data_IF_417783421976
#
_entry.id   IF_417783421976
#
_cell.length_a   1.000
_cell.length_b   1.000
_cell.length_c   1.000
_cell.angle_alpha   90.00
_cell.angle_beta   90.00
_cell.angle_gamma   90.00
#
_symmetry.space_group_name_H-M   'P 1'
#
loop_
_entity.id
_entity.type
_entity.pdbx_description
1 polymer ?
#
# COMPACT_ATOMS: atom_id res chain seq x y z
N UNK A 1 -11.53 10.80 4.90
CA UNK A 1 -10.81 10.69 6.61
C UNK A 1 -11.75 10.04 7.12
N UNK A 2 -10.60 8.68 7.55
CA UNK A 2 -11.15 7.33 8.30
C UNK A 2 -11.32 8.55 9.82
N UNK A 3 -12.76 8.75 9.97
CA UNK A 3 -12.61 9.38 11.44
C UNK A 3 -12.81 8.32 12.69
N UNK A 4 -11.86 8.30 12.73
CA UNK A 4 -11.32 7.30 14.27
C UNK A 4 -10.91 8.44 14.68
N UNK A 5 -11.64 8.36 16.11
CA UNK A 5 -11.53 9.43 17.25
C UNK A 5 -10.39 9.33 17.55
N UNK A 6 -9.24 8.41 17.37
CA UNK A 6 -7.40 7.90 17.26
C UNK A 6 -6.64 9.25 16.73
N UNK A 7 -7.51 9.58 15.57
CA UNK A 7 -6.55 10.82 15.32
C UNK A 7 -6.11 12.22 15.76
N UNK A 8 -7.67 12.07 16.25
CA UNK A 8 -7.59 13.79 16.59
C UNK A 8 -6.12 13.61 18.11
N UNK A 9 -6.09 12.72 18.86
CA UNK A 9 -5.50 12.68 20.10
C UNK A 9 -4.09 12.60 19.65
N UNK A 10 -4.03 12.07 18.41
CA UNK A 10 -2.18 11.63 17.90
C UNK A 10 -1.90 13.13 17.08
N UNK A 11 -2.40 13.91 16.63
CA UNK A 11 -2.35 15.09 15.88
C UNK A 11 -2.18 15.97 16.80
N UNK A 12 -2.90 16.32 17.84
CA UNK A 12 -2.39 17.44 19.20
C UNK A 12 -1.46 16.39 19.66
N UNK A 13 -0.84 15.62 19.85
CA UNK A 13 0.92 15.41 20.52
C UNK A 13 1.91 15.52 19.41
N UNK A 14 1.62 15.43 18.14
CA UNK A 14 2.66 15.75 17.25
C UNK A 14 2.48 17.57 16.77
N UNK A 15 1.43 18.49 17.55
CA UNK A 15 1.22 19.68 17.33
C UNK A 15 0.84 20.27 15.68
N UNK A 16 0.22 19.20 15.13
CA UNK A 16 -0.39 19.17 14.26
C UNK A 16 -1.57 19.10 13.52
N UNK A 17 -2.64 19.68 14.87
CA UNK A 17 -4.05 19.65 14.78
C UNK A 17 -4.30 20.45 14.15
N UNK A 18 -3.83 21.54 13.59
CA UNK A 18 -4.59 22.47 12.69
C UNK A 18 -4.78 21.98 11.03
N UNK A 19 -3.44 21.41 10.80
CA UNK A 19 -3.28 20.97 9.56
C UNK A 19 -4.65 19.77 8.81
N UNK A 20 -5.39 19.63 10.07
CA UNK A 20 -6.08 18.41 9.75
C UNK A 20 -7.08 18.79 8.49
N UNK A 21 -7.41 19.18 7.30
CA UNK A 21 -8.42 19.76 6.56
C UNK A 21 -9.04 18.02 6.16
N UNK A 22 -9.99 18.49 6.76
CA UNK A 22 -10.96 16.87 6.37
C UNK A 22 -11.92 16.87 5.51
N UNK A 23 -11.27 18.07 4.04
CA UNK A 23 -11.78 17.41 3.17
C UNK A 23 -12.32 16.31 2.32
N UNK A 24 -13.64 15.89 2.08
CA UNK A 24 -14.43 14.83 1.59
C UNK A 24 -13.07 13.91 0.58
N UNK A 25 -12.25 14.84 -0.27
CA UNK A 25 -11.73 14.29 -1.28
C UNK A 25 -10.15 15.04 -1.52
N UNK A 26 -9.95 15.50 -0.59
CA UNK A 26 -8.38 16.14 -0.34
C UNK A 26 -7.31 14.89 0.28
N UNK A 27 -8.15 13.92 1.31
CA UNK A 27 -7.24 13.12 1.67
C UNK A 27 -7.16 11.92 1.18
N UNK A 28 -7.95 11.50 0.23
CA UNK A 28 -7.93 10.21 -0.75
C UNK A 28 -6.66 9.69 -1.04
N UNK A 29 -5.47 10.60 -1.27
CA UNK A 29 -4.51 10.07 -1.48
C UNK A 29 -3.47 9.51 -0.77
N UNK A 30 -3.33 9.97 0.01
CA UNK A 30 -3.05 9.38 1.45
C UNK A 30 -3.83 8.40 1.89
N UNK A 31 -4.92 8.56 2.09
CA UNK A 31 -6.28 7.49 2.76
C UNK A 31 -5.85 6.00 1.57
N UNK A 32 -5.62 6.49 0.32
CA UNK A 32 -6.12 5.09 -0.27
C UNK A 32 -4.42 4.18 -0.79
N UNK A 33 -3.19 4.72 -0.26
CA UNK A 33 -2.46 4.31 -0.39
C UNK A 33 -1.72 3.41 0.38
N UNK A 34 -2.87 2.91 1.73
CA UNK A 34 -2.71 1.77 2.28
C UNK A 34 -3.89 1.22 2.58
N UNK A 35 -5.06 1.62 1.19
CA UNK A 35 -5.64 0.56 0.75
C UNK A 35 -5.34 -1.44 0.35
N UNK A 36 -4.35 -1.17 -0.25
CA UNK A 36 -3.40 -2.12 -1.02
C UNK A 36 -2.88 -3.07 0.05
N UNK A 37 -2.40 -2.52 1.47
CA UNK A 37 -1.69 -3.36 2.38
C UNK A 37 -3.03 -3.43 3.23
N UNK A 38 -4.32 -3.20 3.66
CA UNK A 38 -5.09 -3.29 4.32
C UNK A 38 -6.20 -4.59 3.99
N UNK A 39 -5.90 -4.33 2.60
CA UNK A 39 -6.48 -5.82 1.75
C UNK A 39 -6.04 -6.93 1.67
N UNK A 40 -4.53 -6.98 1.73
CA UNK A 40 -4.19 -7.86 2.18
C UNK A 40 -3.55 -8.12 3.50
N UNK A 41 -3.26 -7.57 4.76
CA UNK A 41 -3.59 -7.93 5.49
C UNK A 41 -5.42 -8.84 6.10
N UNK A 42 -6.00 -8.41 5.66
CA UNK A 42 -7.30 -8.80 6.09
C UNK A 42 -7.61 -10.61 5.22
N UNK A 43 -6.88 -10.35 3.67
CA UNK A 43 -6.75 -11.68 3.21
C UNK A 43 -6.02 -12.69 4.45
N UNK A 44 -4.66 -12.17 4.51
CA UNK A 44 -3.84 -13.05 5.71
C UNK A 44 -4.65 -13.34 7.15
N UNK A 45 -5.44 -13.22 7.16
CA UNK A 45 -5.71 -12.85 8.58
C UNK A 45 -5.47 -12.09 10.11
N UNK A 46 -4.79 -11.05 9.56
CA UNK A 46 -4.12 -9.92 10.63
C UNK A 46 -2.72 -10.94 10.69
N UNK A 47 -1.64 -9.61 11.05
CA UNK A 47 -0.17 -10.30 11.23
C UNK A 47 -0.21 -10.92 12.53
N UNK A 48 0.74 -11.91 13.42
CA UNK A 48 0.36 -11.92 14.80
C UNK A 48 1.62 -11.54 15.29
N UNK A 49 2.34 -10.22 15.31
CA UNK A 49 3.46 -9.75 15.89
C UNK A 49 3.63 -8.45 14.64
N UNK A 50 3.79 -7.52 15.16
CA UNK A 50 4.62 -6.36 14.33
C UNK A 50 5.66 -6.15 13.36
N UNK A 51 6.66 -7.08 13.87
CA UNK A 51 7.73 -7.02 13.59
C UNK A 51 7.32 -7.83 12.13
N UNK A 52 6.62 -8.62 11.98
CA UNK A 52 6.40 -9.55 10.62
C UNK A 52 5.30 -8.52 9.74
N UNK A 53 4.74 -7.85 10.59
CA UNK A 53 3.98 -6.55 10.17
C UNK A 53 4.92 -5.59 8.93
N UNK A 54 5.87 -5.17 9.84
CA UNK A 54 7.44 -3.80 9.27
C UNK A 54 7.81 -4.95 8.12
N UNK A 55 8.62 -5.89 8.46
CA UNK A 55 8.97 -6.68 7.45
C UNK A 55 8.28 -6.60 5.84
N UNK A 56 6.69 -6.76 5.94
CA UNK A 56 5.90 -7.13 5.33
C UNK A 56 5.81 -5.99 4.57
N UNK A 57 5.12 -4.42 5.39
CA UNK A 57 5.42 -3.42 4.45
C UNK A 57 6.09 -2.87 4.25
N UNK A 58 7.67 -2.80 4.27
CA UNK A 58 8.81 -2.56 3.47
C UNK A 58 9.23 -2.82 2.45
N UNK A 59 8.31 -4.36 1.82
CA UNK A 59 8.65 -4.93 1.03
C UNK A 59 7.16 -4.96 0.06
N UNK A 60 6.29 -4.73 0.56
CA UNK A 60 4.84 -5.14 -0.28
C UNK A 60 4.81 -3.56 -1.07
N UNK A 61 5.12 -2.35 -0.90
CA UNK A 61 4.97 -1.09 -1.56
C UNK A 61 5.80 -1.69 -2.80
N UNK A 62 7.00 -1.83 -2.78
CA UNK A 62 7.65 -2.22 -4.05
C UNK A 62 7.10 -3.17 -5.19
N UNK A 63 7.10 -4.18 -4.20
CA UNK A 63 6.26 -6.05 -5.14
C UNK A 63 4.81 -5.17 -5.55
N UNK A 64 4.09 -4.33 -5.11
CA UNK A 64 2.88 -3.99 -5.38
C UNK A 64 3.08 -2.79 -6.65
N UNK A 65 3.79 -2.04 -6.32
CA UNK A 65 4.02 -1.68 -7.43
C UNK A 65 4.79 -2.23 -9.16
N UNK A 66 5.70 -2.85 -8.78
CA UNK A 66 6.49 -3.76 -9.93
C UNK A 66 5.17 -4.22 -10.73
N UNK A 67 4.19 -5.08 -9.95
CA UNK A 67 3.22 -6.04 -10.61
C UNK A 67 1.96 -4.88 -11.10
N UNK A 68 2.00 -3.41 -10.67
CA UNK A 68 0.80 -3.19 -10.80
C UNK A 68 1.06 -2.15 -11.61
N UNK A 69 2.23 -2.10 -11.94
CA UNK A 69 2.35 -0.48 -13.06
C UNK A 69 2.46 -0.26 -14.03
N UNK A 70 1.27 1.06 -13.98
CA UNK A 70 0.86 1.29 -15.26
C UNK A 70 -0.54 -0.01 -16.05
N UNK A 71 -1.16 -0.87 -15.46
CA UNK A 71 -2.43 -1.32 -15.56
C UNK A 71 -3.05 -0.72 -16.85
N UNK A 72 -3.39 0.77 -16.37
CA UNK A 72 -4.66 1.56 -16.92
C UNK A 72 -3.81 1.90 -18.36
N UNK A 73 -2.41 2.27 -18.54
CA UNK A 73 -2.16 2.47 -19.55
C UNK A 73 -1.94 1.83 -21.07
N UNK A 74 -1.88 0.55 -20.55
CA UNK A 74 -1.59 -0.45 -21.40
C UNK A 74 -3.07 -1.25 -21.76
N UNK A 75 -3.01 -2.04 -23.36
CA UNK A 75 -4.00 -2.94 -23.23
C UNK A 75 -3.90 -4.49 -22.80
N UNK A 76 -4.58 -5.31 -22.28
CA UNK A 76 -4.15 -6.49 -21.69
C UNK A 76 -3.12 -7.28 -22.52
N UNK A 77 -2.89 -7.04 -23.64
CA UNK A 77 -1.76 -7.57 -23.97
C UNK A 77 -0.22 -7.61 -23.31
N UNK A 78 -0.48 -6.30 -23.78
CA UNK A 78 0.86 -5.69 -23.17
C UNK A 78 0.93 -5.84 -21.15
N UNK A 79 -0.03 -6.08 -20.65
CA UNK A 79 0.10 -5.78 -19.50
C UNK A 79 0.46 -7.37 -18.62
N UNK A 80 0.11 -8.45 -19.88
CA UNK A 80 -0.09 -9.88 -19.91
C UNK A 80 1.87 -10.05 -19.88
N UNK A 81 2.40 -9.67 -20.62
CA UNK A 81 3.88 -9.15 -21.26
C UNK A 81 4.68 -8.89 -19.73
N UNK A 82 4.36 -7.47 -19.35
CA UNK A 82 4.75 -7.14 -18.41
C UNK A 82 4.74 -8.07 -16.74
N UNK A 83 3.88 -8.74 -17.23
CA UNK A 83 3.85 -9.35 -15.71
C UNK A 83 4.67 -10.56 -15.97
N UNK A 84 4.82 -11.41 -17.12
CA UNK A 84 5.30 -12.73 -17.43
C UNK A 84 7.03 -12.32 -17.03
N UNK A 85 6.88 -10.86 -17.51
CA UNK A 85 8.82 -10.76 -17.31
C UNK A 85 8.79 -9.89 -16.09
N UNK A 86 8.09 -9.29 -15.17
CA UNK A 86 8.08 -9.22 -13.63
C UNK A 86 8.14 -10.57 -12.74
N UNK A 87 7.22 -11.43 -13.26
CA UNK A 87 7.75 -13.03 -12.25
C UNK A 87 8.98 -13.25 -12.90
N UNK A 88 9.74 -13.68 -13.84
CA UNK A 88 10.96 -13.98 -14.62
C UNK A 88 12.16 -13.66 -13.43
N UNK A 89 12.31 -11.94 -13.49
CA UNK A 89 13.17 -11.25 -12.61
C UNK A 89 12.86 -11.63 -11.36
N UNK A 90 11.36 -11.41 -10.76
CA UNK A 90 11.20 -12.07 -9.35
C UNK A 90 11.92 -13.58 -9.15
N UNK A 91 11.58 -14.48 -9.99
CA UNK A 91 11.94 -15.52 -9.84
C UNK A 91 13.73 -15.78 -9.70
N UNK A 92 14.28 -14.72 -10.52
CA UNK A 92 15.78 -14.59 -10.48
C UNK A 92 16.58 -14.62 -8.92
N UNK A 93 15.54 -13.27 -8.54
CA UNK A 93 15.97 -12.77 -7.65
C UNK A 93 15.78 -13.68 -5.86
N UNK A 94 14.71 -14.26 -6.28
CA UNK A 94 14.29 -15.17 -4.92
C UNK A 94 15.23 -16.62 -4.96
N UNK A 95 16.15 -16.81 -5.94
CA UNK A 95 17.09 -17.99 -6.70
C UNK A 95 18.48 -17.88 -6.55
N UNK A 96 18.86 -17.04 -6.70
CA UNK A 96 20.12 -16.41 -5.91
C UNK A 96 20.53 -16.37 -4.89
#
# INVERSE_FOLDING_TARGET
MDKLRSYGAAMKDIGNADQHETGRWLNNRAENSHLPLRRQERAMRRFRSLLCLQKFGAVHSSAHNHFSQERHLYAQSNFKLNLTAALSEQRQLCWA
#
